data_IF_082282975279
#
_entry.id   IF_082282975279
#
_cell.length_a   1.000
_cell.length_b   1.000
_cell.length_c   1.000
_cell.angle_alpha   90.00
_cell.angle_beta   90.00
_cell.angle_gamma   90.00
#
_symmetry.space_group_name_H-M   'P 1'
#
loop_
_entity.id
_entity.type
_entity.pdbx_description
1 polymer ?
#
# COMPACT_ATOMS: atom_id res chain seq x y z
N UNK A 1 35.18 11.47 -14.29
CA UNK A 1 33.83 12.35 -13.89
C UNK A 1 32.78 11.98 -14.82
N UNK A 2 33.10 11.19 -15.78
CA UNK A 2 32.21 10.71 -16.67
C UNK A 2 30.92 9.63 -16.51
N UNK A 3 31.20 8.72 -15.84
CA UNK A 3 30.89 7.28 -15.25
C UNK A 3 29.38 8.07 -14.62
N UNK A 4 28.67 8.67 -13.67
CA UNK A 4 27.86 8.68 -12.85
C UNK A 4 26.92 9.78 -13.42
N UNK A 5 27.16 10.24 -14.59
CA UNK A 5 26.05 11.03 -15.42
C UNK A 5 25.31 9.91 -16.51
N UNK A 6 26.14 9.36 -17.21
CA UNK A 6 25.37 8.06 -17.76
C UNK A 6 24.65 7.33 -17.15
N UNK A 7 25.18 6.65 -15.92
CA UNK A 7 24.16 6.03 -14.91
C UNK A 7 22.36 7.13 -14.68
N UNK A 8 22.44 8.00 -14.05
CA UNK A 8 21.21 8.93 -14.07
C UNK A 8 20.84 9.26 -15.09
N UNK A 9 20.79 8.94 -16.50
CA UNK A 9 20.20 8.95 -17.58
C UNK A 9 19.29 8.05 -17.71
N UNK A 10 20.03 6.85 -17.45
CA UNK A 10 19.01 5.87 -17.95
C UNK A 10 17.69 5.48 -16.48
N UNK A 11 18.56 5.87 -15.64
CA UNK A 11 17.38 5.49 -14.19
C UNK A 11 16.44 6.69 -14.56
N UNK A 12 16.80 7.52 -14.90
CA UNK A 12 15.79 8.67 -15.48
C UNK A 12 14.77 8.30 -16.78
N UNK A 13 15.39 7.42 -17.57
CA UNK A 13 14.96 7.53 -19.11
C UNK A 13 13.77 5.72 -18.42
N UNK A 14 14.59 4.82 -17.96
CA UNK A 14 13.25 4.07 -16.98
C UNK A 14 12.45 4.18 -16.20
N UNK A 15 12.39 5.29 -15.68
CA UNK A 15 11.66 5.89 -14.76
C UNK A 15 10.58 6.97 -15.77
N UNK A 16 10.49 7.14 -16.76
CA UNK A 16 9.80 7.85 -17.45
C UNK A 16 9.04 6.86 -18.47
N UNK A 17 10.15 5.56 -19.03
CA UNK A 17 9.09 4.42 -19.56
C UNK A 17 8.31 4.03 -18.64
N UNK A 18 8.32 3.97 -17.26
CA UNK A 18 7.74 2.79 -16.08
C UNK A 18 6.71 3.77 -15.57
N UNK A 19 6.22 4.98 -15.49
CA UNK A 19 4.97 5.68 -15.10
C UNK A 19 4.44 6.08 -17.08
N UNK A 20 4.75 5.60 -18.02
CA UNK A 20 3.40 5.32 -19.05
C UNK A 20 3.07 3.98 -18.79
N UNK A 21 3.58 2.69 -18.51
CA UNK A 21 2.93 1.56 -17.94
C UNK A 21 1.58 1.37 -17.51
N UNK A 22 1.79 2.46 -16.39
CA UNK A 22 0.35 2.51 -15.61
C UNK A 22 -0.78 3.44 -16.14
N UNK A 23 -0.07 4.37 -16.89
CA UNK A 23 -1.12 5.26 -17.29
C UNK A 23 -1.80 4.92 -18.41
N UNK A 24 -2.17 3.73 -18.95
CA UNK A 24 -3.08 3.15 -19.58
C UNK A 24 -3.92 2.57 -19.03
N UNK A 25 -4.11 2.11 -17.95
CA UNK A 25 -5.17 1.08 -17.33
C UNK A 25 -6.28 1.78 -16.79
N UNK A 26 -7.75 1.53 -17.89
CA UNK A 26 -8.58 2.02 -17.13
C UNK A 26 -9.73 1.71 -16.11
N UNK A 27 -10.28 2.29 -15.07
CA UNK A 27 -10.85 2.32 -14.42
C UNK A 27 -11.67 0.86 -14.13
N UNK A 28 -11.94 0.74 -15.17
CA UNK A 28 -12.92 -0.99 -15.20
C UNK A 28 -11.72 -2.04 -15.42
N UNK A 29 -10.28 -2.08 -16.03
CA UNK A 29 -9.34 -3.16 -15.81
C UNK A 29 -8.81 -3.05 -13.91
N UNK A 30 -8.81 -1.83 -13.55
CA UNK A 30 -8.54 -1.87 -12.08
C UNK A 30 -9.39 -2.53 -11.32
N UNK A 31 -10.46 -1.79 -11.48
CA UNK A 31 -11.56 -2.46 -10.31
C UNK A 31 -11.72 -4.51 -10.91
N UNK A 32 -11.25 -4.47 -11.29
CA UNK A 32 -11.39 -6.09 -12.04
C UNK A 32 -10.17 -6.53 -11.12
N UNK A 33 -8.75 -6.20 -11.86
CA UNK A 33 -8.05 -7.02 -11.11
C UNK A 33 -7.99 -6.87 -9.58
N UNK A 34 -8.16 -5.54 -8.89
CA UNK A 34 -8.45 -5.42 -7.33
C UNK A 34 -9.54 -6.60 -6.53
N UNK A 35 -10.53 -6.61 -7.33
CA UNK A 35 -11.74 -7.28 -7.02
C UNK A 35 -11.51 -9.13 -7.16
N UNK A 36 -10.61 -9.22 -8.13
CA UNK A 36 -9.99 -10.73 -8.20
C UNK A 36 -8.91 -10.56 -7.17
N UNK A 37 -8.29 -9.80 -6.70
CA UNK A 37 -7.21 -10.03 -5.53
C UNK A 37 -7.84 -10.34 -4.38
N UNK A 38 -9.18 -9.06 -4.00
CA UNK A 38 -9.69 -9.42 -3.14
C UNK A 38 -10.17 -10.57 -2.47
N UNK A 39 -11.01 -11.03 -4.12
CA UNK A 39 -11.67 -12.71 -3.51
C UNK A 39 -10.27 -13.96 -3.66
N UNK A 40 -8.95 -13.41 -4.07
CA UNK A 40 -8.38 -14.81 -3.39
C UNK A 40 -8.08 -14.65 -2.25
N UNK A 41 -7.12 -13.77 -1.53
CA UNK A 41 -7.28 -13.18 -0.67
C UNK A 41 -8.14 -14.04 0.64
N UNK A 42 -8.99 -13.83 0.40
CA UNK A 42 -10.40 -14.21 1.06
C UNK A 42 -10.75 -15.81 0.96
N UNK A 43 -10.30 -16.51 -0.05
CA UNK A 43 -10.24 -17.72 -0.07
C UNK A 43 -9.24 -18.72 0.68
N UNK A 44 -8.01 -18.12 0.24
CA UNK A 44 -6.69 -18.28 1.12
C UNK A 44 -7.14 -18.34 2.67
N UNK A 45 -7.92 -17.37 3.20
CA UNK A 45 -7.94 -17.07 4.88
C UNK A 45 -9.27 -17.79 5.08
N UNK A 46 -9.70 -19.06 4.35
CA UNK A 46 -10.87 -19.97 4.67
C UNK A 46 -10.68 -20.47 6.18
N UNK A 47 -9.17 -21.06 6.16
CA UNK A 47 -8.54 -22.01 7.32
C UNK A 47 -8.42 -21.51 8.54
N UNK A 48 -8.75 -20.25 9.02
CA UNK A 48 -8.53 -19.59 10.35
C UNK A 48 -9.33 -18.69 10.78
N UNK A 49 -9.81 -19.46 12.22
CA UNK A 49 -10.94 -18.53 12.62
C UNK A 49 -11.03 -17.03 12.84
N UNK A 50 -10.00 -15.96 12.37
CA UNK A 50 -10.70 -15.14 12.77
C UNK A 50 -10.16 -13.96 11.18
N UNK A 51 -11.47 -14.17 10.67
CA UNK A 51 -11.26 -13.75 9.42
C UNK A 51 -11.75 -12.42 8.96
N UNK A 52 -10.26 -11.56 8.87
CA UNK A 52 -10.17 -9.88 9.17
C UNK A 52 -11.21 -9.93 7.65
N UNK A 53 -11.67 -9.05 7.20
CA UNK A 53 -12.19 -9.05 5.62
C UNK A 53 -11.93 -7.31 5.14
N UNK A 54 -11.42 -7.81 3.68
CA UNK A 54 -10.91 -6.78 2.85
C UNK A 54 -12.02 -6.37 1.76
N UNK A 55 -12.66 -5.39 1.95
CA UNK A 55 -13.26 -4.97 0.80
C UNK A 55 -13.10 -3.21 -0.20
N UNK A 56 -13.25 -3.44 -1.70
CA UNK A 56 -12.79 -2.56 -2.44
C UNK A 56 -14.44 -1.75 -2.42
N UNK A 57 -14.71 -0.08 -2.36
CA UNK A 57 -15.95 0.69 -2.47
C UNK A 57 -15.19 2.04 -3.76
N UNK A 58 -15.88 1.86 -4.17
CA UNK A 58 -15.63 2.65 -5.31
C UNK A 58 -16.93 3.93 -5.11
N UNK A 59 -16.32 5.45 -5.32
CA UNK A 59 -16.98 5.99 -5.32
C UNK A 59 -16.82 6.95 -6.64
N UNK A 60 -18.13 7.34 -7.32
CA UNK A 60 -17.99 8.16 -8.30
C UNK A 60 -17.66 9.85 -8.13
N UNK A 61 -17.63 10.70 -8.61
CA UNK A 61 -17.42 12.17 -8.13
C UNK A 61 -19.12 12.84 -7.98
N UNK A 62 -19.72 13.33 -7.70
CA UNK A 62 -20.72 13.29 -7.42
C UNK A 62 -20.99 15.20 -7.00
N UNK A 63 -22.13 15.75 -7.18
CA UNK A 63 -22.02 17.46 -6.77
C UNK A 63 -22.74 17.50 -5.39
N UNK A 64 -22.02 18.66 -4.98
CA UNK A 64 -22.02 19.12 -3.15
C UNK A 64 -23.20 18.90 -2.64
N UNK A 65 -23.78 18.44 -1.97
CA UNK A 65 -25.59 18.29 -1.23
C UNK A 65 -26.34 19.59 -0.89
N UNK A 66 -25.08 20.90 -0.91
CA UNK A 66 -25.36 22.26 -0.38
C UNK A 66 -25.65 23.26 -2.16
N UNK A 67 -25.51 22.44 -2.89
CA UNK A 67 -25.24 23.68 -4.38
C UNK A 67 -26.82 24.14 -4.77
N UNK A 68 -27.80 23.86 -4.01
CA UNK A 68 -29.11 23.94 -4.57
C UNK A 68 -29.64 25.13 -4.84
N UNK A 69 -28.95 26.46 -4.46
CA UNK A 69 -29.77 28.02 -4.80
C UNK A 69 -28.39 28.95 -5.13
N UNK A 70 -27.37 28.57 -6.24
CA UNK A 70 -27.40 29.71 -6.28
C UNK A 70 -26.42 30.01 -8.10
N UNK A 71 -27.53 29.44 -8.80
CA UNK A 71 -27.50 30.06 -10.50
C UNK A 71 -27.52 31.58 -10.39
N UNK A 72 -26.26 31.74 -10.09
CA UNK A 72 -26.29 33.65 -9.71
C UNK A 72 -24.96 33.86 -9.50
N UNK A 73 -24.24 34.07 -10.48
CA UNK A 73 -23.03 34.66 -10.93
C UNK A 73 -22.14 35.21 -9.88
N UNK A 74 -21.00 33.77 -10.30
CA UNK A 74 -19.66 34.35 -9.41
C UNK A 74 -18.48 34.03 -10.60
N UNK A 75 -18.92 35.06 -11.63
CA UNK A 75 -17.74 35.52 -12.57
C UNK A 75 -16.38 36.12 -11.90
N UNK A 76 -15.90 34.78 -11.69
CA UNK A 76 -14.11 35.04 -11.56
C UNK A 76 -13.31 33.90 -10.36
N UNK A 77 -14.52 32.99 -9.65
CA UNK A 77 -13.91 31.46 -9.24
C UNK A 77 -13.00 30.88 -10.33
N UNK A 78 -11.48 31.30 -10.44
CA UNK A 78 -10.04 30.37 -11.21
C UNK A 78 -10.98 28.99 -11.74
N UNK A 79 -10.55 29.28 -12.96
CA UNK A 79 -11.04 28.66 -14.36
C UNK A 79 -10.16 27.05 -14.34
N UNK A 80 -9.40 27.22 -13.41
CA UNK A 80 -7.95 26.12 -13.33
C UNK A 80 -7.96 25.22 -12.37
N UNK A 81 -9.47 24.99 -11.23
CA UNK A 81 -8.94 23.59 -10.01
C UNK A 81 -10.58 23.66 -10.39
N UNK A 82 -10.41 22.48 -10.16
CA UNK A 82 -11.19 21.13 -10.32
C UNK A 82 -11.55 20.88 -8.89
N UNK A 83 -13.29 20.96 -8.38
CA UNK A 83 -14.01 20.45 -7.15
C UNK A 83 -14.64 19.46 -7.14
N UNK A 84 -14.03 18.37 -6.48
CA UNK A 84 -14.50 16.68 -6.58
C UNK A 84 -15.18 16.23 -5.05
N UNK A 85 -16.25 15.74 -5.15
CA UNK A 85 -17.41 15.83 -4.03
C UNK A 85 -17.69 14.35 -4.05
N UNK A 86 -17.19 13.23 -3.31
CA UNK A 86 -17.58 11.86 -2.85
C UNK A 86 -18.42 11.71 -1.50
N UNK A 87 -19.27 11.03 -1.99
CA UNK A 87 -20.30 10.81 -0.90
C UNK A 87 -19.81 9.31 -0.44
N UNK A 88 -18.82 9.57 0.52
CA UNK A 88 -17.94 8.33 1.04
C UNK A 88 -19.15 7.60 2.00
N UNK A 89 -19.81 6.45 2.09
CA UNK A 89 -20.83 5.69 3.23
C UNK A 89 -20.14 4.25 2.63
N UNK A 90 -19.70 4.05 4.06
CA UNK A 90 -18.68 2.76 3.90
C UNK A 90 -20.02 1.79 5.12
N UNK A 91 -20.48 0.78 4.28
CA UNK A 91 -21.94 0.16 5.06
C UNK A 91 -21.19 -0.88 5.95
N UNK A 92 -21.44 -0.90 7.32
CA UNK A 92 -21.53 -1.35 8.47
C UNK A 92 -21.24 -0.61 9.91
N UNK A 93 -20.87 -0.96 11.01
CA UNK A 93 -20.90 -0.61 12.08
C UNK A 93 -19.09 0.48 12.00
N UNK A 94 -19.38 1.57 12.31
CA UNK A 94 -18.48 2.52 11.89
C UNK A 94 -17.00 2.26 12.73
N UNK A 95 -17.24 1.50 13.85
CA UNK A 95 -16.60 1.28 15.00
C UNK A 95 -15.63 0.09 14.39
N UNK A 96 -15.82 -0.63 13.10
CA UNK A 96 -15.10 -1.82 13.51
C UNK A 96 -14.43 -1.66 12.20
N UNK A 97 -14.43 -0.54 11.04
CA UNK A 97 -14.00 -0.26 9.96
C UNK A 97 -12.69 0.29 9.81
N UNK A 98 -11.21 0.18 9.62
CA UNK A 98 -10.64 0.83 9.37
C UNK A 98 -9.79 1.24 7.79
N UNK A 99 -9.48 1.83 7.23
CA UNK A 99 -9.31 2.44 5.74
C UNK A 99 -7.83 1.84 5.93
N UNK A 100 -7.97 1.01 4.87
CA UNK A 100 -6.32 0.35 4.88
C UNK A 100 -5.30 1.56 3.58
N UNK A 101 -6.48 1.96 2.81
CA UNK A 101 -5.78 2.22 1.36
C UNK A 101 -7.15 3.61 0.70
N UNK A 102 -6.51 4.26 0.34
CA UNK A 102 -7.73 4.98 -0.56
C UNK A 102 -6.71 5.91 -1.64
N UNK A 103 -7.33 5.82 -2.65
CA UNK A 103 -6.69 6.61 -3.79
C UNK A 103 -7.82 7.08 -4.88
N UNK A 104 -7.67 8.35 -4.85
CA UNK A 104 -8.37 9.27 -6.28
C UNK A 104 -7.46 8.87 -7.85
N UNK A 105 -8.22 8.44 -8.66
CA UNK A 105 -8.09 8.00 -10.07
C UNK A 105 -9.33 9.11 -10.55
N UNK A 106 -8.41 9.53 -11.90
CA UNK A 106 -8.92 10.21 -12.85
C UNK A 106 -8.13 10.07 -14.39
N UNK A 107 -9.06 10.45 -15.74
CA UNK A 107 -8.52 10.59 -16.55
C UNK A 107 -7.91 11.95 -16.63
N UNK A 108 -6.89 12.24 -17.29
CA UNK A 108 -5.87 13.70 -17.79
C UNK A 108 -6.20 13.32 -18.84
N UNK A 109 -6.67 14.74 -19.63
CA UNK A 109 -6.57 15.02 -21.02
C UNK A 109 -5.31 15.04 -21.45
N UNK A 110 -4.98 14.88 -22.82
CA UNK A 110 -3.47 14.81 -23.40
C UNK A 110 -3.54 16.83 -23.73
N UNK A 111 -2.61 17.59 -23.71
CA UNK A 111 -2.32 18.77 -24.21
C UNK A 111 -1.13 18.84 -25.31
N UNK A 112 -2.06 19.61 -26.21
CA UNK A 112 -1.36 19.90 -27.49
C UNK A 112 -0.32 20.89 -27.20
N UNK A 113 -0.18 21.43 -26.05
CA UNK A 113 0.76 22.81 -26.03
C UNK A 113 2.40 22.27 -25.64
N UNK A 114 3.46 22.86 -25.87
CA UNK A 114 4.52 22.68 -26.35
C UNK A 114 5.11 21.79 -24.55
N UNK A 115 6.24 20.84 -24.45
CA UNK A 115 6.24 20.13 -23.22
C UNK A 115 6.93 20.94 -22.68
N UNK A 116 6.35 21.23 -21.37
CA UNK A 116 6.75 22.15 -19.94
C UNK A 116 6.18 21.59 -18.66
N UNK A 117 7.30 21.26 -17.66
CA UNK A 117 7.14 20.30 -16.58
C UNK A 117 5.52 20.72 -15.80
N UNK A 118 4.76 19.77 -15.86
CA UNK A 118 3.48 19.56 -15.26
C UNK A 118 3.65 18.96 -13.80
N UNK A 119 2.83 19.29 -12.99
CA UNK A 119 2.81 19.39 -11.79
C UNK A 119 1.12 19.46 -11.01
N UNK A 120 0.63 18.30 -10.71
CA UNK A 120 -0.84 17.99 -10.11
C UNK A 120 -0.73 17.78 -8.15
N UNK A 121 -1.71 19.19 -7.85
CA UNK A 121 -1.90 19.87 -6.39
C UNK A 121 -3.23 19.01 -6.19
N UNK A 122 -3.41 18.13 -4.98
CA UNK A 122 -4.58 18.06 -4.21
C UNK A 122 -4.42 18.47 -2.91
N UNK A 123 -5.75 19.31 -2.80
CA UNK A 123 -6.26 20.14 -1.80
C UNK A 123 -7.28 19.15 -1.17
N UNK A 124 -7.63 18.74 0.51
CA UNK A 124 -8.59 18.26 1.24
C UNK A 124 -9.08 20.06 1.51
N UNK A 125 -10.49 19.91 1.20
CA UNK A 125 -11.39 21.01 1.11
C UNK A 125 -11.59 20.83 2.48
N UNK A 126 -11.89 22.25 3.42
CA UNK A 126 -12.62 22.50 4.61
C UNK A 126 -13.77 23.74 4.52
N UNK A 127 -14.85 23.85 5.63
CA UNK A 127 -15.59 25.30 5.28
C UNK A 127 -14.87 26.37 4.90
N UNK A 128 -13.51 26.23 5.45
CA UNK A 128 -13.27 27.68 5.31
C UNK A 128 -11.69 28.00 4.78
N UNK A 129 -11.24 27.27 4.59
CA UNK A 129 -9.79 27.20 3.90
C UNK A 129 -9.52 25.26 3.29
N UNK A 130 -8.26 25.37 2.67
CA UNK A 130 -8.08 24.43 1.95
C UNK A 130 -6.64 23.75 2.18
N UNK A 131 -6.34 22.21 2.30
CA UNK A 131 -5.12 22.27 3.41
C UNK A 131 -4.63 20.64 1.88
N UNK A 132 -3.25 21.78 1.05
CA UNK A 132 -2.53 21.00 0.83
C UNK A 132 -1.76 19.77 1.21
N UNK A 133 -2.19 18.36 0.56
CA UNK A 133 -2.60 16.69 1.04
C UNK A 133 -1.16 16.35 -0.13
N UNK A 134 -0.60 16.51 -1.13
CA UNK A 134 0.05 15.70 -1.98
C UNK A 134 0.63 17.12 -3.35
N UNK A 135 1.49 16.65 -3.39
CA UNK A 135 2.20 17.55 -4.36
C UNK A 135 2.68 16.23 -5.65
N UNK A 136 2.25 16.15 -6.82
CA UNK A 136 2.74 15.11 -7.62
C UNK A 136 3.35 15.82 -9.20
N UNK A 137 4.93 15.46 -9.78
CA UNK A 137 5.36 15.97 -10.77
C UNK A 137 4.76 14.82 -11.56
N UNK A 138 4.57 15.03 -12.72
CA UNK A 138 3.83 14.46 -14.06
C UNK A 138 5.14 14.23 -15.19
N UNK A 139 5.42 13.18 -15.10
CA UNK A 139 6.53 12.49 -16.35
C UNK A 139 5.66 13.38 -17.39
N UNK A 140 6.92 14.13 -18.44
CA UNK A 140 6.15 14.71 -20.16
C UNK A 140 6.21 13.40 -20.55
N UNK A 141 5.16 13.00 -21.14
CA UNK A 141 4.97 11.97 -22.19
C UNK A 141 4.44 12.42 -23.55
N UNK A 142 4.23 11.20 -24.46
CA UNK A 142 3.64 12.24 -25.80
C UNK A 142 2.85 13.22 -25.31
N UNK A 143 2.70 14.54 -25.63
CA UNK A 143 1.54 15.90 -25.39
C UNK A 143 0.39 15.31 -25.66
N UNK A 144 -0.09 14.37 -26.79
CA UNK A 144 -1.52 14.22 -27.35
C UNK A 144 -2.15 13.63 -25.89
N UNK A 145 -1.50 12.29 -25.40
CA UNK A 145 -2.69 11.11 -25.19
C UNK A 145 -2.91 11.21 -23.65
N UNK A 146 -4.06 11.29 -23.58
CA UNK A 146 -5.06 10.90 -22.45
C UNK A 146 -4.25 10.06 -21.67
N UNK A 147 -4.23 10.59 -20.40
CA UNK A 147 -3.55 8.50 -19.28
C UNK A 147 -4.38 8.97 -18.23
N UNK A 148 -4.61 7.89 -17.86
CA UNK A 148 -4.89 7.67 -15.90
C UNK A 148 -4.20 8.35 -15.03
N UNK A 149 -4.62 8.86 -14.07
CA UNK A 149 -3.72 9.21 -13.33
C UNK A 149 -4.48 8.92 -12.27
N UNK A 150 -3.21 8.63 -10.87
CA UNK A 150 -3.44 7.63 -9.29
C UNK A 150 -2.50 8.45 -8.68
N UNK A 151 -3.89 8.96 -7.31
CA UNK A 151 -3.30 10.25 -6.51
C UNK A 151 -3.72 9.35 -5.14
N UNK A 152 -2.33 9.47 -4.02
CA UNK A 152 -3.33 9.04 -2.91
C UNK A 152 -4.21 10.11 -2.12
N UNK A 153 -5.10 9.47 -1.56
CA UNK A 153 -6.07 9.77 -0.52
C UNK A 153 -6.27 9.75 0.30
N UNK A 154 -5.96 8.37 0.79
CA UNK A 154 -6.06 8.07 2.08
C UNK A 154 -6.60 8.84 3.35
N UNK A 155 -5.31 10.32 3.37
CA UNK A 155 -5.87 10.86 4.91
C UNK A 155 -7.28 11.55 4.50
N UNK A 156 -6.91 12.03 3.56
CA UNK A 156 -8.16 12.55 3.07
C UNK A 156 -9.76 11.70 3.66
N UNK A 157 -9.82 10.88 2.93
CA UNK A 157 -10.85 10.05 3.12
C UNK A 157 -11.04 9.12 4.74
N UNK A 158 -9.81 8.67 5.62
CA UNK A 158 -9.96 9.04 6.50
C UNK A 158 -10.67 9.71 7.46
N UNK A 159 -10.18 11.08 7.07
CA UNK A 159 -10.79 12.26 7.77
C UNK A 159 -12.68 11.89 8.03
N UNK A 160 -12.71 12.12 6.81
CA UNK A 160 -14.49 12.04 6.21
C UNK A 160 -15.00 10.51 6.93
N UNK A 161 -14.46 9.56 7.57
CA UNK A 161 -15.10 8.90 8.26
C UNK A 161 -14.75 9.06 9.55
N UNK A 162 -14.30 9.67 10.20
CA UNK A 162 -13.96 10.06 11.51
C UNK A 162 -15.16 10.99 12.14
N UNK A 163 -16.15 10.38 13.12
CA UNK A 163 -16.58 11.11 13.87
C UNK A 163 -17.09 12.53 13.90
N UNK A 164 -17.69 13.48 12.97
CA UNK A 164 -17.72 14.80 13.60
C UNK A 164 -16.77 15.60 12.33
N UNK A 165 -16.36 15.36 11.73
CA UNK A 165 -15.72 15.70 10.30
C UNK A 165 -16.80 16.11 9.36
N UNK A 166 -17.02 16.93 8.59
CA UNK A 166 -18.03 17.14 7.61
C UNK A 166 -16.93 16.88 6.04
N UNK A 167 -17.56 16.00 5.22
CA UNK A 167 -16.76 15.77 4.10
C UNK A 167 -17.34 16.61 2.58
N UNK A 168 -16.05 17.56 2.82
CA UNK A 168 -16.50 18.80 1.41
C UNK A 168 -15.41 18.53 0.22
N UNK A 169 -15.30 17.12 0.45
CA UNK A 169 -13.87 17.02 -1.21
C UNK A 169 -12.80 17.29 -1.09
N UNK A 170 -12.08 16.95 -2.24
CA UNK A 170 -10.96 17.73 -2.98
C UNK A 170 -11.22 18.48 -3.45
N UNK A 171 -9.89 19.11 -4.02
CA UNK A 171 -9.76 20.11 -4.74
C UNK A 171 -7.92 19.94 -5.72
N UNK A 172 -8.39 19.55 -7.07
CA UNK A 172 -7.46 19.30 -8.21
C UNK A 172 -6.97 20.61 -8.23
N UNK A 173 -5.71 21.17 -8.69
CA UNK A 173 -4.98 22.07 -9.30
C UNK A 173 -4.05 21.81 -9.93
N UNK A 174 -3.67 22.38 -10.97
CA UNK A 174 -2.72 22.18 -12.13
C UNK A 174 -1.04 23.12 -12.34
N UNK A 175 -0.17 22.72 -12.23
CA UNK A 175 0.78 23.96 -12.37
C UNK A 175 1.61 23.46 -13.43
N UNK A 176 1.92 24.76 -14.49
CA UNK A 176 2.82 24.44 -15.34
C UNK A 176 4.21 25.61 -15.02
N UNK A 177 5.17 25.34 -14.87
CA UNK A 177 6.22 25.69 -14.77
C UNK A 177 6.25 26.41 -13.29
N UNK A 178 5.36 26.10 -12.47
CA UNK A 178 4.52 26.41 -10.99
C UNK A 178 3.88 27.41 -11.17
N UNK A 179 3.18 27.95 -12.73
CA UNK A 179 2.23 28.60 -13.02
C UNK A 179 0.73 28.01 -12.97
N UNK A 180 -0.51 28.31 -12.47
CA UNK A 180 -1.64 27.58 -12.60
C UNK A 180 -2.22 27.25 -14.20
N UNK A 181 -2.49 26.60 -14.53
CA UNK A 181 -2.89 26.14 -15.94
C UNK A 181 -3.97 25.43 -15.74
N UNK A 182 -5.34 25.63 -16.93
CA UNK A 182 -6.77 24.70 -17.50
C UNK A 182 -6.08 23.43 -17.58
N UNK A 183 -6.20 22.49 -16.77
CA UNK A 183 -6.24 20.93 -17.72
C UNK A 183 -7.69 20.75 -17.41
N UNK A 184 -7.99 19.55 -18.54
CA UNK A 184 -9.38 18.59 -18.69
C UNK A 184 -9.27 17.29 -17.58
N UNK A 185 -10.44 16.95 -16.92
CA UNK A 185 -10.38 15.83 -16.13
C UNK A 185 -11.29 15.33 -16.43
N UNK A 186 -11.21 13.70 -16.54
CA UNK A 186 -13.26 13.09 -16.33
C UNK A 186 -12.31 12.01 -15.64
N UNK A 187 -14.01 10.98 -15.64
CA UNK A 187 -13.79 9.70 -14.99
C UNK A 187 -13.16 10.05 -13.46
N UNK A 188 -13.48 11.27 -12.90
CA UNK A 188 -12.65 11.06 -11.50
C UNK A 188 -13.72 10.21 -10.49
N UNK A 189 -12.50 9.24 -10.02
CA UNK A 189 -13.62 7.99 -9.28
C UNK A 189 -12.90 7.85 -8.10
N UNK A 190 -12.71 7.42 -7.02
CA UNK A 190 -12.36 7.57 -5.58
C UNK A 190 -12.28 6.05 -5.17
N UNK A 191 -11.50 5.36 -5.03
CA UNK A 191 -11.47 3.64 -4.71
C UNK A 191 -10.80 3.89 -3.16
N UNK A 192 -11.31 3.07 -2.66
CA UNK A 192 -11.25 3.33 -0.72
C UNK A 192 -10.99 1.18 -0.63
N UNK A 193 -9.50 1.05 0.29
CA UNK A 193 -9.89 -0.09 0.64
C UNK A 193 -10.11 0.09 2.02
N UNK A 194 -11.02 -1.27 2.44
CA UNK A 194 -11.29 -1.25 3.70
C UNK A 194 -11.05 -2.44 4.57
N UNK A 195 -10.73 -2.47 5.77
CA UNK A 195 -10.27 -3.81 6.24
C UNK A 195 -11.79 -3.35 7.56
N UNK A 196 -12.56 -4.99 7.78
CA UNK A 196 -13.28 -5.04 9.13
C UNK A 196 -12.44 -6.10 9.98
N UNK A 197 -12.52 -5.48 10.85
CA UNK A 197 -11.89 -7.42 11.97
C UNK A 197 -13.26 -7.50 12.96
N UNK A 198 -13.47 -8.70 12.74
CA UNK A 198 -14.52 -8.79 13.90
C UNK A 198 -13.48 -8.89 15.14
N UNK A 199 -14.65 -8.06 16.13
CA UNK A 199 -13.83 -7.71 17.34
C UNK A 199 -13.15 -8.75 18.18
N UNK A 200 -12.14 -8.57 18.69
CA UNK A 200 -11.19 -9.29 19.31
C UNK A 200 -11.92 -9.91 20.97
N UNK A 201 -12.67 -11.31 20.00
CA UNK A 201 -13.14 -12.48 21.11
C UNK A 201 -11.75 -13.19 21.22
N UNK A 202 -11.80 -13.27 22.70
CA UNK A 202 -10.33 -13.71 24.15
C UNK A 202 -9.90 -15.12 23.15
N UNK A 203 -8.80 -14.97 22.86
CA UNK A 203 -8.04 -16.37 22.65
C UNK A 203 -8.59 -17.49 23.07
N UNK A 204 -9.67 -18.53 22.85
CA UNK A 204 -9.62 -19.88 23.62
C UNK A 204 -8.20 -20.40 23.23
N UNK A 205 -7.44 -20.58 24.28
CA UNK A 205 -5.97 -21.36 24.69
C UNK A 205 -6.57 -23.07 24.29
N UNK A 206 -6.29 -23.37 23.02
CA UNK A 206 -6.28 -24.48 22.53
C UNK A 206 -5.37 -25.66 23.73
N UNK A 207 -6.28 -26.58 24.16
CA UNK A 207 -5.26 -27.70 25.14
C UNK A 207 -4.66 -28.64 24.61
N UNK A 208 -3.07 -29.01 24.98
CA UNK A 208 -2.06 -29.37 24.66
C UNK A 208 -2.34 -31.39 24.81
N UNK A 209 -2.65 -32.07 23.57
CA UNK A 209 -2.81 -33.13 23.14
C UNK A 209 -0.89 -33.85 23.35
N UNK A 210 -0.55 -35.07 23.85
CA UNK A 210 0.75 -35.12 23.94
C UNK A 210 1.36 -35.39 23.22
N UNK A 211 2.74 -35.25 22.47
CA UNK A 211 4.08 -36.19 22.01
C UNK A 211 5.32 -35.04 22.01
N UNK A 212 5.86 -35.08 22.75
CA UNK A 212 7.00 -34.01 23.41
C UNK A 212 7.00 -33.26 21.36
N UNK A 213 7.56 -32.48 21.26
CA UNK A 213 8.12 -31.58 19.93
C UNK A 213 9.42 -30.56 20.32
N UNK A 214 10.57 -30.10 19.72
CA UNK A 214 11.32 -29.13 19.50
C UNK A 214 10.24 -27.68 19.10
N UNK A 215 9.19 -27.97 18.95
CA UNK A 215 8.00 -26.85 18.29
C UNK A 215 7.49 -26.17 19.09
N UNK A 216 7.02 -26.02 20.43
CA UNK A 216 6.20 -25.31 21.30
C UNK A 216 7.12 -24.06 21.40
N UNK A 217 5.91 -23.24 20.58
CA UNK A 217 6.35 -21.84 20.90
C UNK A 217 7.19 -20.83 19.93
N UNK A 218 7.47 -21.26 18.43
CA UNK A 218 7.90 -20.45 18.11
C UNK A 218 7.57 -18.96 17.78
N UNK A 219 7.74 -18.08 17.88
CA UNK A 219 7.59 -16.40 18.66
C UNK A 219 7.12 -16.02 17.26
N UNK A 220 6.13 -15.81 17.11
CA UNK A 220 5.26 -14.79 15.68
C UNK A 220 5.59 -13.64 16.44
N UNK A 221 5.40 -12.73 17.26
CA UNK A 221 5.76 -11.63 17.75
C UNK A 221 6.51 -11.40 18.89
N UNK A 222 7.30 -10.74 19.11
CA UNK A 222 8.43 -10.32 20.40
C UNK A 222 7.45 -9.11 21.43
N UNK A 223 7.47 -9.76 22.15
CA UNK A 223 6.93 -9.05 23.32
C UNK A 223 7.68 -8.27 24.09
N UNK A 224 7.41 -6.76 23.75
CA UNK A 224 8.60 -5.40 24.12
C UNK A 224 9.60 -5.09 23.57
N UNK A 225 10.69 -4.22 23.79
CA UNK A 225 11.72 -3.72 22.84
C UNK A 225 12.91 -4.11 23.45
N UNK A 226 12.83 -4.93 24.80
CA UNK A 226 14.23 -5.51 25.44
C UNK A 226 14.30 -7.35 24.89
N UNK A 227 13.66 -7.97 24.43
CA UNK A 227 14.22 -9.09 23.87
C UNK A 227 15.63 -9.49 23.26
N UNK A 228 16.73 -9.50 23.86
CA UNK A 228 17.90 -9.72 23.01
C UNK A 228 18.19 -11.06 23.01
N UNK A 229 16.84 -12.26 22.97
CA UNK A 229 16.86 -13.51 22.34
C UNK A 229 15.69 -13.18 20.84
N UNK A 230 16.51 -14.60 20.02
CA UNK A 230 16.25 -14.28 18.68
C UNK A 230 14.59 -14.24 18.71
N UNK A 231 13.97 -13.46 17.84
CA UNK A 231 12.34 -13.73 17.71
C UNK A 231 12.22 -12.52 16.15
N UNK A 232 10.78 -12.79 15.76
CA UNK A 232 10.28 -11.99 14.95
C UNK A 232 10.58 -10.54 15.09
N UNK A 233 11.06 -9.54 14.37
CA UNK A 233 10.43 -8.04 14.45
C UNK A 233 9.71 -7.54 13.10
N UNK A 234 8.60 -7.03 13.43
CA UNK A 234 8.06 -6.17 12.43
C UNK A 234 8.60 -4.93 11.59
N UNK A 235 8.05 -5.21 9.71
CA UNK A 235 9.11 -4.17 9.26
C UNK A 235 8.33 -3.91 8.08
N UNK A 236 7.17 -3.01 7.90
CA UNK A 236 6.76 -2.82 7.04
C UNK A 236 7.30 -2.25 5.69
N UNK A 237 7.13 -2.73 4.80
CA UNK A 237 7.93 -2.44 3.64
C UNK A 237 6.81 -1.58 2.44
N UNK A 238 7.26 -0.44 2.16
CA UNK A 238 6.26 -0.18 1.33
C UNK A 238 7.04 -0.16 0.05
N UNK A 239 6.74 -0.65 -1.26
CA UNK A 239 7.23 -0.85 -2.61
C UNK A 239 7.23 0.82 -3.44
N UNK A 240 6.72 2.18 -2.91
CA UNK A 240 6.99 3.34 -3.52
C UNK A 240 8.47 3.68 -3.33
N UNK A 241 8.89 3.08 -2.14
CA UNK A 241 10.49 3.20 -1.59
C UNK A 241 11.36 2.25 -2.28
N UNK A 242 10.95 1.37 -3.18
CA UNK A 242 11.89 0.22 -3.56
C UNK A 242 12.20 0.81 -5.23
N UNK A 243 13.22 1.12 -5.56
CA UNK A 243 13.42 1.64 -6.65
C UNK A 243 13.19 0.06 -7.36
N UNK A 244 12.59 0.05 -8.86
CA UNK A 244 12.82 -1.24 -9.31
C UNK A 244 11.44 -1.83 -9.22
N UNK A 245 10.31 -1.59 -8.37
CA UNK A 245 9.28 -2.59 -7.92
C UNK A 245 7.74 -1.45 -8.02
N UNK A 246 7.77 -0.57 -8.73
CA UNK A 246 6.95 0.25 -8.84
C UNK A 246 6.41 -0.11 -9.77
N UNK A 247 6.36 -1.22 -10.62
CA UNK A 247 5.32 -1.90 -11.40
C UNK A 247 4.16 -2.47 -10.65
N UNK A 248 4.31 -2.69 -9.45
CA UNK A 248 3.39 -3.23 -7.95
C UNK A 248 2.17 -2.06 -7.76
N UNK A 249 1.16 -2.97 -8.26
CA UNK A 249 0.12 -2.03 -8.07
C UNK A 249 -0.36 -1.60 -6.74
N UNK A 250 -0.79 -2.92 -5.98
CA UNK A 250 -1.51 -3.47 -4.97
C UNK A 250 -0.55 -4.53 -4.17
N UNK A 251 0.05 -5.08 -2.83
CA UNK A 251 -0.43 -4.13 -1.92
C UNK A 251 0.36 -2.77 -1.76
N UNK A 252 -0.21 -1.64 -1.67
CA UNK A 252 0.97 -0.62 -1.64
C UNK A 252 1.93 -0.67 -0.74
N UNK A 253 1.78 -1.60 0.47
CA UNK A 253 3.25 -2.06 1.69
C UNK A 253 2.40 -3.44 2.02
N UNK A 254 3.40 -4.34 2.88
CA UNK A 254 3.15 -5.22 3.59
C UNK A 254 3.82 -5.26 4.64
N UNK A 255 4.12 -6.20 5.87
CA UNK A 255 5.05 -6.47 6.82
C UNK A 255 5.50 -7.50 6.77
N UNK A 256 6.52 -7.53 5.98
CA UNK A 256 7.85 -8.80 5.63
C UNK A 256 8.51 -9.14 6.98
N UNK A 257 8.49 -7.74 7.77
CA UNK A 257 9.43 -8.36 8.95
C UNK A 257 10.55 -9.23 8.79
N UNK A 258 11.24 -9.48 10.06
CA UNK A 258 12.81 -10.24 9.89
C UNK A 258 12.88 -10.55 11.16
N UNK A 259 13.88 -11.52 10.73
CA UNK A 259 14.38 -12.24 12.46
C UNK A 259 15.81 -11.28 13.27
N UNK A 260 15.79 -11.45 14.46
CA UNK A 260 16.84 -10.21 15.17
C UNK A 260 17.12 -11.02 16.36
N UNK A 261 18.14 -11.18 17.05
CA UNK A 261 18.16 -11.33 18.55
C UNK A 261 19.11 -12.94 18.79
N UNK A 262 19.82 -12.73 19.77
CA UNK A 262 20.78 -13.83 20.31
C UNK A 262 20.23 -15.25 20.10
N UNK A 263 21.14 -16.33 20.36
CA UNK A 263 20.57 -17.37 20.69
C UNK A 263 21.16 -18.49 21.10
N UNK A 264 21.04 -18.26 22.77
CA UNK A 264 21.28 -18.92 23.67
C UNK A 264 21.04 -20.28 23.95
N UNK A 265 22.06 -21.27 24.24
CA UNK A 265 21.82 -22.83 24.61
C UNK A 265 20.16 -23.56 24.76
N UNK A 266 19.80 -23.87 23.99
CA UNK A 266 18.34 -25.14 24.22
C UNK A 266 17.24 -23.71 23.40
N UNK A 267 17.50 -22.65 23.41
CA UNK A 267 16.57 -21.58 22.89
C UNK A 267 16.11 -21.68 21.40
N UNK A 268 15.00 -21.79 21.31
CA UNK A 268 13.91 -21.98 20.09
C UNK A 268 14.56 -22.35 18.54
N UNK A 269 15.09 -23.96 18.83
CA UNK A 269 16.18 -24.36 17.74
C UNK A 269 15.53 -24.61 16.68
N UNK A 270 15.80 -24.85 15.21
CA UNK A 270 14.77 -24.87 14.50
C UNK A 270 14.74 -26.37 13.80
N UNK A 271 15.94 -27.08 14.39
CA UNK A 271 16.19 -28.93 14.45
C UNK A 271 16.64 -29.13 15.32
N UNK A 272 16.70 -30.58 15.51
CA UNK A 272 18.13 -31.47 16.47
C UNK A 272 19.44 -31.09 16.50
N UNK A 273 19.96 -30.93 14.88
CA UNK A 273 21.01 -30.13 15.12
C UNK A 273 21.76 -28.73 15.65
N UNK A 274 20.47 -27.86 15.21
CA UNK A 274 20.82 -26.72 15.85
C UNK A 274 20.90 -26.97 17.24
N UNK A 275 20.01 -27.37 18.11
CA UNK A 275 20.11 -27.89 19.25
C UNK A 275 21.38 -28.44 19.69
N UNK A 276 21.88 -29.36 19.28
CA UNK A 276 23.28 -30.19 19.63
C UNK A 276 24.49 -29.18 19.44
N UNK A 277 24.30 -28.04 18.36
CA UNK A 277 25.25 -26.93 18.17
C UNK A 277 25.37 -26.23 19.26
N UNK A 278 23.88 -25.90 20.05
CA UNK A 278 24.15 -24.81 20.94
C UNK A 278 24.53 -25.29 22.63
N UNK A 279 24.33 -26.79 22.22
CA UNK A 279 24.87 -27.68 23.65
C UNK A 279 26.90 -27.76 23.18
N UNK A 280 27.40 -28.00 22.64
CA UNK A 280 28.08 -27.94 22.66
C UNK A 280 28.99 -26.72 22.10
N UNK A 281 28.57 -25.79 21.72
CA UNK A 281 28.94 -24.31 21.76
C UNK A 281 29.18 -23.95 23.11
N UNK A 282 27.82 -24.45 24.18
CA UNK A 282 27.81 -23.88 25.45
C UNK A 282 29.16 -24.62 26.31
N UNK A 283 29.65 -25.66 25.93
CA UNK A 283 31.30 -26.17 26.32
C UNK A 283 31.79 -25.87 25.66
N UNK A 284 32.47 -25.84 24.58
CA UNK A 284 33.07 -25.08 24.11
C UNK A 284 33.28 -23.96 23.09
N UNK A 285 33.29 -22.60 23.34
CA UNK A 285 32.83 -22.03 22.45
C UNK A 285 34.07 -21.67 21.50
N UNK A 286 34.89 -22.57 21.37
CA UNK A 286 36.04 -22.15 20.45
C UNK A 286 35.97 -22.90 19.43
N UNK A 287 35.65 -24.71 19.44
CA UNK A 287 35.26 -24.97 19.08
C UNK A 287 34.20 -25.06 17.84
N UNK A 288 33.31 -24.81 18.34
CA UNK A 288 31.91 -24.73 17.72
C UNK A 288 31.39 -23.22 17.24
N UNK A 289 30.66 -22.87 16.56
CA UNK A 289 29.92 -21.37 16.54
C UNK A 289 28.99 -21.54 17.37
N UNK A 290 27.75 -20.73 17.64
CA UNK A 290 26.64 -20.56 18.04
C UNK A 290 25.92 -20.56 17.06
N UNK A 291 24.33 -20.92 17.04
CA UNK A 291 23.57 -20.60 16.06
C UNK A 291 23.17 -19.43 15.96
N UNK A 292 22.65 -19.39 14.76
CA UNK A 292 22.19 -18.05 14.28
C UNK A 292 20.71 -17.95 13.98
N UNK A 293 20.37 -16.91 14.53
CA UNK A 293 18.67 -16.25 14.42
C UNK A 293 18.07 -16.41 12.83
N UNK A 294 17.52 -17.07 12.18
CA UNK A 294 17.10 -16.61 11.14
C UNK A 294 15.46 -17.23 10.86
N UNK A 295 14.84 -16.85 9.38
CA UNK A 295 13.38 -17.22 9.57
C UNK A 295 13.25 -18.92 9.19
N UNK A 296 12.16 -19.51 10.33
CA UNK A 296 11.59 -20.56 10.36
C UNK A 296 10.39 -20.97 9.74
N UNK A 297 10.17 -20.00 9.39
CA UNK A 297 8.81 -19.90 8.37
C UNK A 297 8.32 -18.53 7.72
N UNK A 298 8.46 -19.24 6.11
CA UNK A 298 7.94 -17.77 5.44
C UNK A 298 6.82 -18.12 5.06
N UNK A 299 5.74 -17.07 4.76
CA UNK A 299 4.77 -16.80 3.81
C UNK A 299 5.01 -16.34 2.58
N UNK A 300 3.68 -16.46 1.56
CA UNK A 300 3.92 -15.92 0.25
C UNK A 300 3.18 -14.60 0.34
N UNK A 301 3.57 -13.96 -0.46
CA UNK A 301 2.76 -12.31 -1.13
C UNK A 301 2.19 -12.21 -2.05
N UNK A 302 0.93 -12.07 -2.06
CA UNK A 302 0.14 -11.97 -3.43
C UNK A 302 -0.03 -10.62 -4.12
N UNK A 303 0.18 -9.96 -5.30
CA UNK A 303 0.57 -8.66 -5.70
C UNK A 303 -0.08 -8.49 -7.11
N UNK A 304 -0.72 -7.54 -7.35
CA UNK A 304 -0.90 -6.93 -8.31
C UNK A 304 -0.13 -6.16 -8.98
N UNK A 305 0.00 -5.95 -10.11
CA UNK A 305 1.71 -5.73 -11.22
C UNK A 305 1.07 -5.74 -12.86
N UNK A 306 1.50 -4.73 -13.07
CA UNK A 306 1.79 -4.02 -14.72
C UNK A 306 1.88 -5.16 -15.82
N UNK A 307 1.59 -6.12 -16.36
CA UNK A 307 1.85 -6.93 -17.50
C UNK A 307 3.00 -5.86 -18.51
N UNK A 308 4.09 -6.37 -18.75
CA UNK A 308 4.94 -5.48 -19.21
C UNK A 308 4.73 -5.82 -21.14
N UNK A 309 4.27 -6.92 -21.05
CA UNK A 309 3.85 -7.30 -22.60
C UNK A 309 2.13 -6.44 -23.23
N UNK A 310 1.91 -6.06 -21.54
CA UNK A 310 0.27 -5.63 -22.20
C UNK A 310 0.01 -4.51 -20.91
N UNK A 311 0.40 -3.19 -21.70
CA UNK A 311 0.52 -2.08 -20.82
C UNK A 311 -1.00 -1.42 -20.37
N UNK A 312 -1.78 -2.27 -20.74
CA UNK A 312 -3.58 -2.02 -20.68
C UNK A 312 -4.01 -2.82 -19.26
N UNK A 313 -3.54 -4.21 -19.03
CA UNK A 313 -3.99 -4.94 -18.42
C UNK A 313 -3.41 -5.54 -17.21
N UNK A 314 -3.69 -5.47 -16.31
CA UNK A 314 -3.39 -5.92 -14.90
C UNK A 314 -3.39 -7.65 -14.32
N UNK A 315 -2.36 -8.31 -14.25
CA UNK A 315 -2.34 -9.84 -13.46
C UNK A 315 -1.97 -9.55 -11.46
N UNK A 316 -2.52 -10.87 -11.56
CA UNK A 316 -2.37 -11.18 -10.51
C UNK A 316 -0.99 -12.32 -10.02
N UNK A 317 -0.38 -12.11 -9.35
CA UNK A 317 1.01 -13.25 -8.91
C UNK A 317 0.81 -13.47 -7.44
N UNK A 318 1.69 -14.27 -7.59
CA UNK A 318 2.26 -14.77 -5.82
C UNK A 318 3.65 -15.11 -5.69
N UNK A 319 4.47 -13.64 -4.99
CA UNK A 319 5.44 -13.65 -4.63
C UNK A 319 6.04 -14.88 -2.98
N UNK A 320 6.48 -15.93 -3.55
CA UNK A 320 7.18 -16.71 -1.90
C UNK A 320 7.83 -16.72 -1.40
N UNK A 321 7.97 -17.07 -0.04
CA UNK A 321 9.18 -16.42 0.75
C UNK A 321 9.44 -15.39 1.06
N UNK A 322 8.48 -14.35 1.27
CA UNK A 322 9.17 -13.08 1.28
C UNK A 322 8.42 -12.35 2.58
N UNK A 323 7.54 -13.03 2.89
CA UNK A 323 7.34 -12.69 4.62
C UNK A 323 7.41 -13.62 5.64
N UNK A 324 8.06 -13.01 6.55
CA UNK A 324 8.92 -14.07 7.79
C UNK A 324 7.62 -14.50 8.36
N UNK A 325 7.17 -15.33 9.12
CA UNK A 325 6.16 -15.30 10.20
C UNK A 325 6.53 -15.98 11.41
N UNK A 326 7.74 -16.90 11.52
CA UNK A 326 8.31 -17.20 12.63
C UNK A 326 9.88 -17.68 12.41
N UNK A 327 10.41 -17.01 13.61
CA UNK A 327 12.03 -17.11 13.23
C UNK A 327 12.85 -18.40 14.77
N UNK A 328 13.64 -19.12 14.32
CA UNK A 328 14.38 -19.91 15.06
C UNK A 328 15.94 -20.16 15.14
N UNK A 329 16.69 -20.65 16.32
CA UNK A 329 17.67 -20.29 15.57
C UNK A 329 18.62 -22.02 15.52
N UNK A 330 19.41 -21.69 13.82
CA UNK A 330 19.69 -22.44 13.11
C UNK A 330 21.35 -22.78 13.26
#
# INVERSE_FOLDING_TARGET
MGSRKSTEKTAEEQRRQRDRIGANVSQAEYERAHREYLKQVQLSHDGQKFRTRWDLHVFQAAEHPGNKSSLGFSLRREYHRHSLYFPVAVSGNAEDITIDHASLRFLLEGDHRRPRDLEALIYLRTPVSRRLLLRREIPQGEPTDSRWMELDSTEATSSWLEDGLENHGLELEFLHDGRPTRREVSHATLNVFTTSEPGSGRRKRSTPEELMPLHKGRRSRCKGDNNKKCCRHELTVMFKDLKGFEFIVYPKGFDAGYCKGRCPPRYNPAHHHALLQSLLWKEDRKRVPKPCCAPSKLDQLMIVYFDENQSTQLKVSYWKNIQVLECACS
#
